data_IF_792161099364
#
_entry.id   IF_792161099364
#
_cell.length_a   1.000
_cell.length_b   1.000
_cell.length_c   1.000
_cell.angle_alpha   90.00
_cell.angle_beta   90.00
_cell.angle_gamma   90.00
#
_symmetry.space_group_name_H-M   'P 1'
#
loop_
_entity.id
_entity.type
_entity.pdbx_description
1 polymer ?
#
# COMPACT_ATOMS: atom_id res chain seq x y z
N UNK A 1 -3.38 6.96 0.03
CA UNK A 1 -3.63 6.22 1.58
C UNK A 1 -3.94 7.13 3.17
N UNK A 2 -3.10 8.15 3.14
CA UNK A 2 -3.99 9.50 4.40
C UNK A 2 -4.87 10.33 4.04
N UNK A 3 -5.65 10.57 2.94
CA UNK A 3 -7.04 10.88 2.79
C UNK A 3 -7.81 10.19 2.22
N UNK A 4 -7.61 8.73 2.05
CA UNK A 4 -8.67 7.80 2.42
C UNK A 4 -8.75 7.58 3.83
N UNK A 5 -8.00 7.35 4.53
CA UNK A 5 -8.06 7.18 6.20
C UNK A 5 -9.38 8.25 6.34
N UNK A 6 -8.49 9.69 6.44
CA UNK A 6 -9.05 10.80 6.31
C UNK A 6 -11.23 10.71 6.33
N UNK A 7 -11.33 9.77 5.29
CA UNK A 7 -13.17 9.66 4.83
C UNK A 7 -12.92 8.52 5.65
N UNK A 8 -12.75 7.92 6.06
CA UNK A 8 -12.84 6.69 7.20
C UNK A 8 -13.02 5.56 6.22
N UNK A 9 -11.84 4.97 5.78
CA UNK A 9 -11.45 4.45 4.48
C UNK A 9 -10.10 3.82 4.62
N UNK A 10 -10.29 2.31 4.58
CA UNK A 10 -8.78 1.69 4.92
C UNK A 10 -8.24 1.25 3.16
N UNK A 11 -7.04 1.15 3.38
CA UNK A 11 -6.11 1.19 2.23
C UNK A 11 -4.63 -0.03 2.88
N UNK A 12 -4.68 -1.08 1.60
CA UNK A 12 -3.45 -1.98 2.05
C UNK A 12 -2.36 -1.49 0.59
N UNK A 13 -0.99 -1.13 0.43
CA UNK A 13 -0.43 -1.02 -0.72
C UNK A 13 0.15 -2.31 -1.34
N UNK A 14 0.40 -2.77 -2.01
CA UNK A 14 0.28 -4.46 -2.66
C UNK A 14 1.70 -4.34 -3.66
N UNK A 15 2.65 -4.85 -3.10
CA UNK A 15 3.88 -4.92 -4.15
C UNK A 15 3.06 -6.19 -5.28
N UNK A 16 3.05 -7.23 -4.64
CA UNK A 16 2.21 -8.29 -5.52
C UNK A 16 2.21 -7.98 -6.73
N UNK A 17 1.20 -7.01 -6.96
CA UNK A 17 0.64 -6.89 -8.07
C UNK A 17 1.21 -6.74 -9.16
N UNK A 18 2.72 -6.01 -9.26
CA UNK A 18 3.60 -5.87 -10.03
C UNK A 18 4.07 -7.56 -10.48
N UNK A 19 4.00 -8.55 -10.06
CA UNK A 19 4.49 -9.81 -10.35
C UNK A 19 3.99 -10.43 -11.23
N UNK A 20 2.22 -9.70 -11.59
CA UNK A 20 1.30 -9.60 -12.79
C UNK A 20 1.55 -8.76 -13.67
N UNK A 21 1.72 -7.86 -13.66
CA UNK A 21 2.24 -6.70 -14.57
C UNK A 21 1.55 -6.59 -15.97
N UNK A 22 2.23 -7.84 -16.45
CA UNK A 22 1.40 -8.16 -18.07
C UNK A 22 -0.02 -8.47 -17.82
N UNK A 23 -0.60 -9.37 -17.02
CA UNK A 23 -1.75 -9.77 -17.07
C UNK A 23 -2.82 -8.85 -16.78
N UNK A 24 -2.26 -8.13 -15.82
CA UNK A 24 -3.12 -6.92 -15.21
C UNK A 24 -3.14 -5.73 -16.66
N UNK A 25 -2.11 -5.82 -17.18
CA UNK A 25 -2.24 -4.52 -17.92
C UNK A 25 -2.98 -5.04 -19.37
N UNK A 26 -2.57 -6.19 -19.57
CA UNK A 26 -3.62 -6.51 -20.75
C UNK A 26 -4.91 -6.47 -20.95
N UNK A 27 -5.63 -6.87 -19.13
CA UNK A 27 -6.81 -7.45 -18.46
C UNK A 27 -7.45 -5.43 -18.55
N UNK A 28 -6.91 -4.77 -18.30
CA UNK A 28 -7.48 -3.12 -18.24
C UNK A 28 -6.73 -2.48 -19.19
N UNK A 29 -6.41 -3.24 -20.73
CA UNK A 29 -5.87 -2.30 -21.47
C UNK A 29 -4.97 -1.31 -20.68
N UNK A 30 -3.68 -1.56 -20.23
CA UNK A 30 -2.95 -0.56 -20.23
C UNK A 30 -1.91 -0.69 -21.33
N UNK A 31 -1.04 0.29 -21.59
CA UNK A 31 -0.27 0.45 -22.39
C UNK A 31 0.93 -0.23 -21.87
N UNK A 32 1.76 -0.88 -22.92
CA UNK A 32 3.01 -1.83 -22.59
C UNK A 32 4.16 -0.72 -22.38
N UNK A 33 3.75 0.38 -22.55
CA UNK A 33 5.05 1.59 -22.15
C UNK A 33 4.73 2.29 -20.44
N UNK A 34 3.83 1.90 -20.25
CA UNK A 34 3.41 2.12 -18.88
C UNK A 34 4.01 1.16 -17.80
N UNK A 35 4.80 1.37 -16.89
CA UNK A 35 5.35 0.44 -15.80
C UNK A 35 3.98 0.55 -14.61
N UNK A 36 3.74 -0.29 -14.46
CA UNK A 36 2.82 -0.70 -13.30
C UNK A 36 3.78 -1.14 -12.12
N UNK A 37 3.53 0.12 -11.22
CA UNK A 37 4.39 0.18 -9.76
C UNK A 37 4.04 -0.68 -8.45
N UNK A 38 2.59 -0.25 -7.97
CA UNK A 38 2.24 -0.83 -7.14
C UNK A 38 0.28 -1.19 -7.21
N UNK A 39 -0.07 -2.27 -6.37
CA UNK A 39 -1.54 -1.89 -6.56
C UNK A 39 -2.11 -1.36 -4.84
N UNK A 40 -3.41 -1.06 -4.81
CA UNK A 40 -3.26 -0.56 -3.89
C UNK A 40 -4.99 -0.88 -3.26
N UNK A 41 -5.34 -1.97 -2.59
CA UNK A 41 -6.66 -2.22 -2.16
C UNK A 41 -7.13 -1.04 -1.40
N UNK A 42 -8.50 -0.77 -1.75
CA UNK A 42 -9.43 0.30 -0.95
C UNK A 42 -10.75 -0.33 -0.68
N UNK A 43 -11.19 0.46 1.01
CA UNK A 43 -12.13 -0.08 0.89
C UNK A 43 -12.98 0.03 2.52
N UNK A 44 -14.03 -0.37 2.97
CA UNK A 44 -13.60 -0.63 4.60
C UNK A 44 -13.39 -1.78 5.59
N UNK A 45 -12.87 -1.33 6.17
CA UNK A 45 -12.19 -2.67 6.82
C UNK A 45 -12.80 -3.74 7.77
N UNK A 46 -12.87 -4.72 8.11
CA UNK A 46 -13.10 -5.55 8.55
C UNK A 46 -13.11 -5.12 9.75
N UNK A 47 -13.52 -4.99 11.24
CA UNK A 47 -12.38 -4.67 12.32
C UNK A 47 -12.72 -6.22 12.59
N UNK A 48 -13.91 -6.88 12.81
CA UNK A 48 -13.52 -8.00 13.44
C UNK A 48 -12.49 -9.07 13.20
N UNK A 49 -11.89 -8.81 11.73
CA UNK A 49 -10.75 -9.62 10.93
C UNK A 49 -9.76 -9.61 12.03
N UNK A 50 -9.05 -11.05 12.41
CA UNK A 50 -7.88 -10.77 13.28
C UNK A 50 -6.54 -9.86 12.86
N UNK A 51 -6.47 -10.39 11.30
CA UNK A 51 -5.19 -9.88 10.69
C UNK A 51 -5.21 -8.53 10.51
N UNK A 52 -6.20 -7.49 10.92
CA UNK A 52 -6.26 -5.87 11.01
C UNK A 52 -5.98 -5.81 12.78
N UNK A 53 -5.42 -6.60 13.70
CA UNK A 53 -5.01 -6.63 15.00
C UNK A 53 -3.63 -6.37 14.66
N UNK A 54 -2.86 -6.95 13.84
CA UNK A 54 -1.41 -6.55 13.82
C UNK A 54 -1.14 -5.60 13.69
N UNK A 55 0.02 -5.05 14.49
CA UNK A 55 0.85 -3.49 14.52
C UNK A 55 2.06 -3.80 14.23
N UNK A 56 2.97 -3.13 13.71
CA UNK A 56 3.86 -3.36 12.65
C UNK A 56 4.89 -2.34 13.77
N UNK A 57 6.00 -1.93 14.85
CA UNK A 57 6.90 -1.26 15.16
C UNK A 57 7.29 -0.03 14.02
N UNK A 58 8.12 0.25 14.69
CA UNK A 58 8.38 1.82 13.66
C UNK A 58 10.39 1.73 14.68
N UNK A 59 11.09 1.66 13.70
CA UNK A 59 12.72 2.20 13.90
C UNK A 59 12.42 3.19 15.14
N UNK A 60 13.66 3.44 16.21
CA UNK A 60 13.50 4.61 16.50
C UNK A 60 13.87 5.91 16.01
N UNK A 61 13.54 7.15 15.85
CA UNK A 61 14.38 8.12 15.05
C UNK A 61 16.21 8.14 15.44
N UNK A 62 16.67 7.91 16.42
CA UNK A 62 17.87 8.19 16.32
C UNK A 62 18.75 6.91 15.33
N UNK A 63 18.05 5.84 15.43
CA UNK A 63 18.28 4.70 13.74
C UNK A 63 18.26 5.65 13.09
N UNK A 64 17.44 6.64 12.58
CA UNK A 64 17.03 6.59 11.11
C UNK A 64 17.47 8.13 10.55
N UNK A 65 17.71 8.79 11.76
CA UNK A 65 17.68 10.73 11.89
C UNK A 65 19.34 10.79 12.72
N UNK A 66 20.12 11.60 11.59
CA UNK A 66 21.00 12.63 12.82
C UNK A 66 20.37 14.06 12.73
N UNK A 67 20.18 14.78 13.51
CA UNK A 67 20.30 16.44 14.05
C UNK A 67 21.47 16.91 13.63
N UNK A 68 22.10 17.81 12.91
CA UNK A 68 23.37 18.62 12.98
C UNK A 68 23.11 20.39 13.19
N UNK A 69 24.05 20.63 13.93
CA UNK A 69 24.23 22.13 14.15
C UNK A 69 24.29 23.12 13.20
#
# INVERSE_FOLDING_TARGET
MLAAQAKGVGTVPQAFATDYAPQIKEHLGISADKRLVLGISVGYPDMAAPVNDFRTERSPLEEIATFVE
#
